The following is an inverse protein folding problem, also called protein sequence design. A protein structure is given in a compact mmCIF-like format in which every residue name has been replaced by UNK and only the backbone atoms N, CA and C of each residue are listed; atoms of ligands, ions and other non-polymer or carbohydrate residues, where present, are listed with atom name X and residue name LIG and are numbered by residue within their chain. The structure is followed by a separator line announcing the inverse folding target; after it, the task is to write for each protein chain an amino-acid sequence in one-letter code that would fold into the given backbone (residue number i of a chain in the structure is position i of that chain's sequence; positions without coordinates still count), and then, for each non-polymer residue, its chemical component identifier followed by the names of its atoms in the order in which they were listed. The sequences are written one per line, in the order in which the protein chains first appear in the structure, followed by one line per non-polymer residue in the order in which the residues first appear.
data_IF_027243736501
#
_entry.id   IF_027243736501
#
_cell.length_a   1.000
_cell.length_b   1.000
_cell.length_c   1.000
_cell.angle_alpha   90.00
_cell.angle_beta   90.00
_cell.angle_gamma   90.00
#
_symmetry.space_group_name_H-M   'P 1'
#
loop_
_entity.id
_entity.type
_entity.pdbx_description
1 polymer ?
#
# COMPACT_ATOMS: atom_id res chain seq x y z
N UNK A 1 5.00 2.72 -5.80
CA UNK A 1 3.58 2.17 -5.79
C UNK A 1 3.55 1.71 -7.11
N UNK A 2 2.52 0.55 -6.47
CA UNK A 2 2.18 -0.05 -7.83
C UNK A 2 0.29 0.40 -8.24
N UNK A 3 -0.18 1.05 -8.84
CA UNK A 3 -1.71 1.51 -8.51
C UNK A 3 -2.40 0.26 -9.55
N UNK A 4 -1.74 -0.46 -10.55
CA UNK A 4 -2.04 -1.11 -11.36
C UNK A 4 -1.11 -2.49 -11.67
N UNK A 5 -0.10 -3.10 -12.48
CA UNK A 5 1.24 -3.86 -12.32
C UNK A 5 2.46 -3.05 -12.91
N UNK A 6 2.87 -1.57 -12.43
CA UNK A 6 3.82 -1.05 -12.42
C UNK A 6 4.08 -0.03 -11.69
N UNK A 7 5.84 -0.06 -11.31
CA UNK A 7 5.66 1.20 -10.85
C UNK A 7 5.39 2.60 -10.93
N UNK A 8 4.28 3.36 -9.81
CA UNK A 8 3.58 4.50 -10.78
C UNK A 8 4.09 5.62 -9.22
N UNK A 9 3.74 6.46 -9.80
CA UNK A 9 4.16 7.93 -8.39
C UNK A 9 2.88 8.39 -8.15
N UNK A 10 2.37 8.57 -6.74
CA UNK A 10 1.75 9.74 -6.42
C UNK A 10 2.25 10.58 -5.95
N UNK A 11 2.20 11.87 -5.90
CA UNK A 11 2.59 13.35 -5.66
C UNK A 11 2.01 13.89 -4.77
N UNK A 12 1.78 14.68 -3.63
CA UNK A 12 0.90 14.94 -2.84
C UNK A 12 2.26 16.73 -2.31
N UNK A 13 0.90 17.79 -3.16
CA UNK A 13 1.64 18.93 -3.06
C UNK A 13 0.72 19.71 -2.42
N UNK A 14 1.27 20.86 -1.40
CA UNK A 14 0.77 21.77 -0.47
C UNK A 14 0.19 22.94 -1.22
N UNK A 15 0.41 23.66 -2.24
CA UNK A 15 -0.07 24.83 -2.98
C UNK A 15 -0.42 24.37 -4.31
N UNK A 16 0.05 23.72 -4.42
CA UNK A 16 0.01 22.47 -6.23
C UNK A 16 -0.90 21.63 -6.46
N UNK A 17 -1.60 21.59 -7.32
CA UNK A 17 -2.36 20.15 -7.82
C UNK A 17 -1.66 18.80 -7.48
N UNK A 18 -2.54 18.14 -6.84
CA UNK A 18 -1.96 16.69 -6.36
C UNK A 18 -2.15 15.76 -7.94
N UNK A 19 -0.65 14.86 -8.12
CA UNK A 19 -0.67 13.82 -9.28
C UNK A 19 -0.40 12.94 -9.10
N UNK A 20 -0.80 11.92 -10.08
CA UNK A 20 -1.08 10.57 -10.03
C UNK A 20 -0.25 10.62 -11.72
N UNK A 21 1.34 9.71 -11.46
CA UNK A 21 1.79 9.82 -12.57
C UNK A 21 2.18 8.33 -12.85
N UNK A 22 1.47 7.67 -13.70
CA UNK A 22 0.91 6.17 -14.65
C UNK A 22 2.48 5.68 -15.42
N UNK A 23 3.23 5.08 -15.30
CA UNK A 23 4.58 4.43 -15.98
C UNK A 23 3.37 4.29 -17.50
N UNK A 24 3.57 4.56 -18.26
CA UNK A 24 3.47 3.70 -20.04
C UNK A 24 4.66 3.94 -20.82
N UNK A 25 5.02 2.70 -20.92
CA UNK A 25 6.26 2.16 -21.86
C UNK A 25 7.50 3.02 -20.93
N UNK A 26 7.76 4.10 -21.72
CA UNK A 26 9.35 4.93 -21.07
C UNK A 26 8.47 6.21 -20.57
N UNK A 27 7.56 6.56 -20.39
CA UNK A 27 7.21 8.06 -19.91
C UNK A 27 5.93 7.94 -18.77
N UNK A 28 6.10 8.57 -18.20
CA UNK A 28 5.07 8.68 -17.31
C UNK A 28 3.84 9.87 -17.75
N UNK A 29 2.73 9.27 -17.73
CA UNK A 29 1.28 10.03 -17.87
C UNK A 29 0.64 10.15 -16.70
N UNK A 30 0.59 11.62 -16.47
CA UNK A 30 -0.31 12.14 -15.63
C UNK A 30 -1.93 12.02 -15.87
N UNK A 31 -2.39 11.16 -14.41
CA UNK A 31 -3.81 10.69 -14.48
C UNK A 31 -4.82 11.53 -13.93
N UNK A 32 -4.15 12.35 -12.55
CA UNK A 32 -4.82 12.84 -11.81
C UNK A 32 -5.74 13.61 -12.29
N UNK A 33 -6.80 13.85 -11.54
CA UNK A 33 -8.30 14.28 -12.13
C UNK A 33 -9.48 14.69 -10.50
N UNK A 34 -10.27 16.01 -11.12
CA UNK A 34 -11.45 15.91 -9.85
C UNK A 34 -10.93 16.00 -9.04
N UNK A 35 -11.28 15.82 -7.44
CA UNK A 35 -11.08 15.94 -6.24
C UNK A 35 -9.99 15.82 -6.01
N UNK A 36 -9.35 14.61 -6.71
CA UNK A 36 -7.84 14.43 -6.19
C UNK A 36 -6.55 15.54 -6.28
N UNK A 37 -7.35 16.22 -7.74
CA UNK A 37 -5.52 17.38 -7.87
C UNK A 37 -5.97 18.41 -6.80
N UNK A 38 -7.00 18.50 -5.92
CA UNK A 38 -7.44 19.82 -4.93
C UNK A 38 -6.24 20.07 -4.31
N UNK A 39 -5.74 21.21 -4.08
CA UNK A 39 -4.32 21.45 -2.98
C UNK A 39 -4.57 20.75 -1.29
N UNK A 40 -3.96 20.29 -0.60
CA UNK A 40 -4.17 20.61 0.58
C UNK A 40 -3.20 20.36 1.50
N UNK A 41 -3.08 20.63 2.55
CA UNK A 41 -1.61 21.10 3.62
C UNK A 41 -1.34 19.38 3.77
N UNK A 42 -0.95 18.56 2.76
CA UNK A 42 -0.57 17.47 2.88
C UNK A 42 0.66 17.35 3.44
N UNK A 43 0.91 16.20 4.41
CA UNK A 43 2.23 15.43 5.09
C UNK A 43 2.42 14.24 5.00
N UNK A 44 1.67 13.25 4.62
CA UNK A 44 2.06 12.06 3.89
C UNK A 44 1.17 11.59 2.60
N UNK A 45 1.62 10.75 1.65
CA UNK A 45 0.60 9.94 0.97
C UNK A 45 1.11 8.63 1.36
N UNK A 46 -0.25 7.81 1.26
CA UNK A 46 -0.14 6.36 1.68
C UNK A 46 -0.33 5.68 0.34
N UNK A 47 -0.42 4.41 -0.09
CA UNK A 47 -0.64 3.63 -1.02
C UNK A 47 -1.23 2.18 -0.36
N UNK A 48 -1.85 1.95 -0.03
CA UNK A 48 -2.14 0.49 0.65
C UNK A 48 -3.69 0.16 -0.15
N UNK A 49 -3.90 -1.34 0.02
CA UNK A 49 -5.28 -1.87 0.08
C UNK A 49 -5.71 -2.26 0.77
N UNK A 50 -6.55 -1.50 1.63
CA UNK A 50 -7.46 -1.38 2.82
C UNK A 50 -8.87 -2.43 2.91
N UNK A 51 -9.25 -2.35 1.72
CA UNK A 51 -10.32 -3.56 1.48
C UNK A 51 -10.14 -4.49 0.64
N UNK A 52 -9.25 -5.17 0.93
CA UNK A 52 -8.40 -6.30 0.28
C UNK A 52 -9.34 -6.09 -1.61
N UNK A 53 -9.36 -5.75 -2.00
CA UNK A 53 -9.80 -5.55 -3.38
C UNK A 53 -8.99 -5.90 -4.56
N UNK A 54 -7.55 -5.51 -4.24
CA UNK A 54 -6.74 -5.84 -5.03
C UNK A 54 -6.25 -4.78 -5.81
N UNK A 55 -6.71 -3.47 -5.29
CA UNK A 55 -6.29 -2.22 -5.47
C UNK A 55 -6.50 -1.44 -4.86
N UNK A 56 -4.90 -1.05 -4.62
CA UNK A 56 -4.23 0.07 -3.61
C UNK A 56 -5.10 1.23 -3.57
N UNK A 57 -5.57 1.95 -2.23
CA UNK A 57 -6.23 3.24 -2.40
C UNK A 57 -5.43 4.23 -1.78
N UNK A 58 -5.52 5.30 -2.21
CA UNK A 58 -4.83 6.28 -2.21
C UNK A 58 -4.99 7.36 -0.49
N UNK A 59 -4.70 7.30 0.46
CA UNK A 59 -4.39 7.85 1.30
C UNK A 59 -3.96 9.30 1.94
N UNK A 60 -4.41 10.65 2.07
CA UNK A 60 -3.76 11.82 2.45
C UNK A 60 -4.14 12.30 3.41
N UNK A 61 -2.90 12.34 4.07
CA UNK A 61 -3.02 12.70 5.63
C UNK A 61 -2.50 14.29 5.72
N UNK A 62 -3.46 15.08 6.15
CA UNK A 62 -3.44 16.47 6.14
C UNK A 62 -2.79 17.04 6.95
N UNK A 63 -2.72 18.34 7.75
CA UNK A 63 -2.11 19.16 8.95
C UNK A 63 -3.46 20.38 8.73
N UNK A 64 -4.43 20.22 9.99
CA UNK A 64 -5.46 21.25 9.81
C UNK A 64 -6.45 21.04 9.21
N UNK A 65 -6.63 20.31 8.11
CA UNK A 65 -7.20 20.25 6.89
C UNK A 65 -8.20 18.52 6.83
N UNK A 66 -9.16 17.90 6.35
CA UNK A 66 -9.74 16.96 6.49
C UNK A 66 -8.69 15.70 5.75
N UNK A 67 -8.41 15.38 6.70
CA UNK A 67 -7.86 13.91 5.24
C UNK A 67 -8.65 13.03 4.36
N UNK A 68 -7.77 12.60 3.30
CA UNK A 68 -8.67 12.15 2.45
C UNK A 68 -8.40 10.76 2.00
N UNK A 69 -9.67 10.12 1.16
CA UNK A 69 -9.29 8.73 0.99
C UNK A 69 -9.51 8.71 -0.60
N UNK A 70 -9.03 7.89 -1.30
CA UNK A 70 -9.10 7.85 -2.98
C UNK A 70 -9.28 6.28 -3.10
N UNK A 71 -10.29 5.71 -3.65
CA UNK A 71 -10.29 4.16 -4.09
C UNK A 71 -9.93 4.81 -5.85
N UNK A 72 -9.26 3.93 -6.53
CA UNK A 72 -8.95 3.49 -8.04
C UNK A 72 -9.63 2.53 -8.50
N UNK A 73 -10.85 2.57 -8.71
CA UNK A 73 -11.68 1.94 -10.01
C UNK A 73 -10.68 1.14 -11.01
N UNK A 74 -11.01 0.22 -11.72
CA UNK A 74 -10.73 -0.64 -12.85
C UNK A 74 -9.90 -0.45 -14.16
N UNK A 75 -11.15 1.12 -14.42
CA UNK A 75 -10.36 1.96 -15.85
C UNK A 75 -9.27 2.87 -15.45
N UNK A 76 -8.96 3.26 -13.47
CA UNK A 76 -8.12 4.21 -13.17
C UNK A 76 -9.32 5.45 -13.24
N UNK A 77 -10.20 5.23 -12.51
CA UNK A 77 -11.11 6.10 -12.75
C UNK A 77 -10.97 6.77 -10.73
N UNK A 78 -10.65 8.06 -10.35
CA UNK A 78 -10.19 8.02 -8.58
C UNK A 78 -12.34 8.27 -8.23
N UNK A 79 -11.95 7.78 -6.88
CA UNK A 79 -13.45 7.95 -6.30
C UNK A 79 -12.73 8.19 -4.86
N UNK A 80 -13.36 9.44 -4.59
CA UNK A 80 -13.37 10.32 -2.92
C UNK A 80 -14.32 9.35 -2.19
N UNK A 81 -13.50 8.51 -1.23
CA UNK A 81 -14.49 8.01 0.11
C UNK A 81 -14.58 8.80 1.23
N UNK A 82 -15.97 9.16 1.61
CA UNK A 82 -16.00 9.90 2.78
C UNK A 82 -15.66 9.56 3.81
N UNK A 83 -14.98 9.75 4.62
CA UNK A 83 -14.29 9.46 5.88
C UNK A 83 -14.92 9.47 7.39
N UNK A 84 -16.37 10.45 7.13
CA UNK A 84 -17.40 11.58 7.63
C UNK A 84 -16.29 12.04 9.03
N UNK A 85 -16.37 11.27 10.15
CA UNK A 85 -15.69 12.12 11.19
C UNK A 85 -14.00 11.59 11.21
N UNK A 86 -13.86 10.52 10.60
CA UNK A 86 -12.34 9.91 10.71
C UNK A 86 -11.88 10.59 9.66
N UNK A 87 -12.64 11.72 8.58
CA UNK A 87 -11.46 12.41 8.21
C UNK A 87 -10.36 13.72 8.73
N UNK A 88 -10.59 13.08 10.18
CA UNK A 88 -9.89 14.25 11.39
C UNK A 88 -9.38 15.90 11.15
N UNK A 89 -10.64 16.52 10.65
CA UNK A 89 -10.90 17.83 9.89
C UNK A 89 -9.86 18.82 10.77
N UNK A 90 -9.57 18.75 12.03
CA UNK A 90 -8.60 19.65 13.07
C UNK A 90 -7.55 18.85 13.37
N UNK A 91 -7.05 17.67 12.60
CA UNK A 91 -6.32 16.98 12.56
C UNK A 91 -4.86 17.86 12.63
N UNK A 92 -3.66 17.65 13.10
CA UNK A 92 -2.23 18.00 13.23
C UNK A 92 -1.49 16.45 12.10
N UNK A 93 -2.22 16.36 11.23
CA UNK A 93 -1.66 14.51 10.82
C UNK A 93 -0.19 15.12 10.27
N UNK A 94 0.79 14.27 10.64
CA UNK A 94 2.21 14.63 10.65
C UNK A 94 2.57 13.12 9.64
N UNK A 95 2.75 12.31 10.47
CA UNK A 95 3.18 11.12 9.84
C UNK A 95 1.94 10.08 9.82
N UNK A 96 2.24 8.85 8.52
CA UNK A 96 1.30 7.79 8.71
C UNK A 96 1.74 6.74 8.22
N UNK A 97 1.70 5.55 8.90
CA UNK A 97 1.98 4.29 8.57
C UNK A 97 1.16 2.73 8.19
N UNK A 98 1.26 2.12 7.66
CA UNK A 98 0.66 0.52 7.20
C UNK A 98 0.76 -0.13 7.94
N UNK A 99 0.07 -1.35 8.52
CA UNK A 99 0.82 -2.39 8.91
C UNK A 99 -0.68 -3.54 9.60
N UNK A 100 -0.31 -4.71 8.98
CA UNK A 100 -1.18 -5.41 9.81
C UNK A 100 -1.08 -5.79 10.87
N UNK A 101 -1.45 -5.39 12.06
CA UNK A 101 -1.18 -5.70 13.39
C UNK A 101 -1.48 -6.54 14.55
N UNK A 102 -2.86 -6.81 13.95
CA UNK A 102 -3.18 -8.08 14.61
C UNK A 102 -3.06 -9.23 13.64
N UNK A 103 -2.72 -9.61 12.47
CA UNK A 103 -2.41 -10.53 11.39
C UNK A 103 -3.91 -11.37 11.13
N UNK A 104 -5.09 -10.18 11.10
CA UNK A 104 -5.89 -10.97 9.95
C UNK A 104 -6.32 -10.40 9.08
N UNK A 105 -5.32 -9.64 8.34
CA UNK A 105 -4.81 -9.60 6.86
C UNK A 105 -5.70 -8.31 6.25
N UNK A 106 -6.79 -7.54 7.65
CA UNK A 106 -7.06 -6.42 7.24
C UNK A 106 -5.92 -5.65 7.71
N UNK A 107 -5.53 -4.05 6.99
CA UNK A 107 -4.44 -3.52 7.53
C UNK A 107 -4.88 -2.10 8.08
N UNK A 108 -4.52 -2.40 9.24
CA UNK A 108 -4.43 -1.03 9.83
C UNK A 108 -3.89 0.55 9.31
N UNK A 109 -4.07 1.29 9.50
CA UNK A 109 -3.44 2.63 9.27
C UNK A 109 -3.51 3.38 10.28
N UNK A 110 -1.63 3.64 11.25
CA UNK A 110 -1.68 4.66 12.16
C UNK A 110 -1.67 6.02 11.46
N UNK A 111 -2.21 7.27 12.37
CA UNK A 111 -1.93 8.50 12.23
C UNK A 111 -1.20 9.08 13.16
N UNK A 112 -0.02 9.70 13.12
CA UNK A 112 0.61 10.67 14.02
C UNK A 112 0.27 12.12 14.13
N UNK A 113 0.09 12.56 15.06
CA UNK A 113 -0.32 13.96 15.07
C UNK A 113 1.18 15.05 16.08
N UNK A 114 0.70 16.51 15.82
CA UNK A 114 1.83 17.20 16.85
C UNK A 114 3.01 17.74 16.19
N UNK A 115 2.65 18.40 15.31
CA UNK A 115 4.05 18.96 14.54
C UNK A 115 3.91 20.32 15.40
N UNK A 116 2.99 21.07 15.71
CA UNK A 116 2.53 22.26 16.51
C UNK A 116 1.38 22.33 17.40
N UNK A 117 0.92 20.63 18.23
CA UNK A 117 0.37 20.78 19.17
C UNK A 117 0.42 19.64 19.77
N UNK A 118 -0.19 19.11 20.75
CA UNK A 118 -0.42 17.93 21.50
C UNK A 118 -1.56 17.13 21.17
N UNK A 119 -1.65 16.22 20.29
CA UNK A 119 -2.38 15.21 19.84
C UNK A 119 -2.43 13.90 19.95
N UNK A 120 -3.04 12.91 20.11
CA UNK A 120 -3.03 11.70 20.51
C UNK A 120 -2.87 11.02 18.93
N UNK A 121 -2.04 9.82 19.21
CA UNK A 121 -2.08 8.75 18.01
C UNK A 121 -3.57 8.08 17.68
N UNK A 122 -3.95 8.43 16.40
CA UNK A 122 -4.91 7.17 16.00
C UNK A 122 -4.76 6.47 15.29
N UNK A 123 -5.56 5.15 15.31
CA UNK A 123 -5.53 3.63 14.95
C UNK A 123 -6.88 3.39 13.77
N UNK A 124 -6.99 3.99 12.59
CA UNK A 124 -7.82 2.95 11.83
C UNK A 124 -7.84 1.85 11.41
N UNK A 125 -8.68 0.84 11.34
CA UNK A 125 -9.22 -0.25 10.37
C UNK A 125 -10.16 -0.14 9.57
N UNK A 126 -10.35 -0.35 8.31
CA UNK A 126 -11.38 -0.44 7.84
C UNK A 126 -12.40 -1.90 8.13
N UNK A 127 -13.99 -1.51 8.08
CA UNK A 127 -14.66 -1.99 8.25
C UNK A 127 -15.06 -2.93 6.46
N UNK A 128 -14.39 -4.23 6.44
CA UNK A 128 -14.40 -4.86 5.27
C UNK A 128 -15.63 -5.98 5.48
N UNK A 129 -16.47 -5.87 4.87
CA UNK A 129 -17.53 -6.70 4.58
C UNK A 129 -16.90 -7.94 4.08
N UNK A 130 -17.15 -9.20 5.07
CA UNK A 130 -16.66 -10.61 4.58
C UNK A 130 -16.47 -10.64 3.01
N UNK A 131 -15.74 -11.37 2.37
CA UNK A 131 -15.71 -11.88 0.69
C UNK A 131 -14.34 -12.00 0.40
N UNK A 132 -13.25 -10.57 0.64
CA UNK A 132 -12.25 -10.92 -0.06
C UNK A 132 -11.44 -11.13 1.02
N UNK A 133 -9.62 -11.92 0.31
CA UNK A 133 -9.01 -12.54 0.86
C UNK A 133 -7.26 -11.69 0.93
N UNK A 134 -6.27 -12.68 1.51
CA UNK A 134 -5.11 -11.33 1.02
C UNK A 134 -3.86 -13.17 0.74
N UNK A 135 -3.51 -12.22 0.35
CA UNK A 135 -1.86 -13.17 0.41
C UNK A 135 -0.49 -11.90 0.75
N UNK A 136 0.06 -12.32 1.74
CA UNK A 136 1.44 -11.64 2.20
C UNK A 136 2.54 -12.22 2.21
N UNK A 137 3.48 -11.07 1.94
CA UNK A 137 4.91 -11.83 1.19
C UNK A 137 5.93 -10.51 2.03
N UNK A 138 6.50 -11.49 3.02
CA UNK A 138 7.67 -11.11 3.96
C UNK A 138 8.98 -11.53 3.56
N UNK A 139 9.56 -10.44 2.83
CA UNK A 139 11.04 -11.63 1.93
C UNK A 139 12.24 -11.11 3.05
N UNK A 140 13.06 -12.03 3.59
CA UNK A 140 14.29 -11.65 4.52
C UNK A 140 15.08 -12.05 3.41
N UNK A 141 16.62 -11.08 3.72
CA UNK A 141 17.60 -11.51 3.29
C UNK A 141 18.55 -12.78 3.99
N UNK A 142 19.44 -12.84 3.50
CA UNK A 142 20.47 -13.95 3.99
C UNK A 142 20.65 -13.75 5.34
N UNK A 143 20.86 -12.65 5.97
CA UNK A 143 20.74 -12.58 7.42
C UNK A 143 19.70 -12.60 8.45
N UNK A 144 18.51 -12.69 7.91
CA UNK A 144 16.86 -12.97 8.56
C UNK A 144 16.39 -11.68 8.61
N UNK A 145 17.09 -10.40 8.05
CA UNK A 145 16.49 -8.91 8.17
C UNK A 145 15.59 -8.61 6.93
N UNK A 146 14.92 -7.47 6.79
CA UNK A 146 13.61 -7.32 5.65
C UNK A 146 14.75 -7.25 4.54
N UNK A 147 14.19 -7.88 3.25
CA UNK A 147 14.83 -7.51 2.17
C UNK A 147 14.43 -6.41 1.38
N UNK A 148 15.11 -5.32 2.37
CA UNK A 148 14.50 -3.29 1.28
C UNK A 148 15.33 -3.65 0.33
N UNK A 149 14.59 -3.01 -0.81
CA UNK A 149 14.71 -2.78 -2.14
C UNK A 149 14.45 -4.25 -3.09
N UNK A 150 13.75 -5.33 -2.42
CA UNK A 150 13.16 -6.43 -3.34
C UNK A 150 12.20 -5.79 -3.54
N UNK A 151 11.83 -6.44 -5.02
CA UNK A 151 10.80 -6.71 -5.33
C UNK A 151 9.96 -7.90 -5.69
N UNK A 152 8.68 -8.02 -5.15
CA UNK A 152 7.80 -8.65 -5.32
C UNK A 152 6.54 -8.54 -6.44
N UNK A 153 6.49 -10.13 -7.02
CA UNK A 153 4.74 -10.12 -8.23
C UNK A 153 4.25 -10.92 -7.89
N UNK A 154 3.17 -10.32 -7.56
CA UNK A 154 2.09 -11.72 -7.44
C UNK A 154 1.58 -11.96 -8.94
N UNK A 155 1.28 -12.72 -9.79
CA UNK A 155 0.83 -12.98 -10.92
C UNK A 155 -0.34 -13.95 -10.88
N UNK A 156 -1.66 -14.07 -10.79
CA UNK A 156 -2.86 -14.69 -11.25
C UNK A 156 -3.43 -14.81 -12.07
N UNK A 157 -4.90 -15.73 -12.37
CA UNK A 157 -5.43 -15.89 -13.41
C UNK A 157 -6.32 -14.27 -13.88
N UNK A 158 -5.99 -13.22 -12.76
CA UNK A 158 -6.87 -11.83 -13.53
C UNK A 158 -5.70 -10.75 -13.69
N UNK A 159 -4.69 -11.30 -13.12
CA UNK A 159 -3.76 -10.22 -12.90
C UNK A 159 -2.31 -10.37 -12.59
N UNK A 160 -1.35 -9.26 -12.44
CA UNK A 160 -0.45 -9.50 -11.74
C UNK A 160 -0.12 -7.93 -11.29
N UNK A 161 0.67 -7.90 -10.07
CA UNK A 161 0.48 -6.97 -9.03
C UNK A 161 2.24 -6.82 -8.67
N UNK A 162 3.21 -5.99 -8.56
CA UNK A 162 4.03 -5.34 -8.24
C UNK A 162 4.06 -4.65 -6.94
N UNK A 163 4.87 -4.70 -6.22
CA UNK A 163 5.08 -4.41 -4.80
C UNK A 163 6.70 -4.46 -4.44
N UNK A 164 7.43 -3.31 -3.98
CA UNK A 164 8.68 -3.21 -3.75
C UNK A 164 8.92 -2.70 -2.51
N UNK A 165 9.79 -3.75 -1.30
CA UNK A 165 9.78 -3.70 -0.25
C UNK A 165 10.53 -2.37 0.03
N UNK A 166 10.12 -1.29 0.40
CA UNK A 166 10.61 -0.09 0.51
C UNK A 166 11.63 -0.09 2.01
N UNK A 167 12.05 1.37 2.19
CA UNK A 167 12.96 1.21 3.15
C UNK A 167 12.89 2.58 4.26
N UNK A 168 11.60 3.14 3.91
CA UNK A 168 11.31 4.19 4.44
C UNK A 168 9.78 4.55 3.78
N UNK A 169 8.15 4.57 3.80
CA UNK A 169 7.12 5.53 3.70
C UNK A 169 6.56 6.17 4.49
N UNK A 170 6.04 7.32 3.81
CA UNK A 170 5.35 8.05 4.64
C UNK A 170 6.72 8.79 5.19
N UNK A 171 6.01 10.08 5.44
CA UNK A 171 6.57 11.11 6.21
C UNK A 171 6.98 10.95 7.54
N UNK A 172 8.52 10.79 7.73
CA UNK A 172 8.88 10.65 9.52
C UNK A 172 8.52 9.20 9.61
N UNK A 173 7.75 8.27 9.04
CA UNK A 173 7.55 6.85 8.86
C UNK A 173 8.07 5.60 8.51
N UNK A 174 8.23 4.52 8.64
CA UNK A 174 8.15 3.19 7.74
C UNK A 174 7.29 1.96 8.48
N UNK A 175 6.69 1.75 6.79
CA UNK A 175 5.96 0.68 6.74
C UNK A 175 6.29 -0.29 7.43
N UNK A 176 5.29 -1.56 7.22
CA UNK A 176 5.61 -2.82 7.42
C UNK A 176 6.60 -3.38 6.35
N UNK A 177 7.65 -3.94 6.45
CA UNK A 177 8.61 -4.84 5.12
C UNK A 177 7.73 -5.67 4.52
N UNK A 178 6.53 -5.87 4.18
CA UNK A 178 5.83 -6.98 3.84
C UNK A 178 4.90 -6.57 2.75
N UNK A 179 5.08 -7.12 1.50
CA UNK A 179 3.87 -6.97 0.34
C UNK A 179 3.07 -7.75 0.31
N UNK A 180 1.50 -6.96 0.30
CA UNK A 180 0.59 -7.35 0.74
C UNK A 180 -0.29 -7.06 -0.49
N UNK A 181 -1.26 -7.82 -0.94
CA UNK A 181 -1.98 -8.28 -1.76
C UNK A 181 -3.47 -8.93 -1.08
N UNK A 182 -4.44 -7.81 -1.50
CA UNK A 182 -5.94 -8.31 -1.21
C UNK A 182 -6.21 -9.26 -2.50
N UNK A 183 -7.02 -9.95 -2.29
CA UNK A 183 -7.37 -11.50 -3.07
C UNK A 183 -8.76 -11.15 -3.40
N UNK A 184 -9.18 -11.09 -4.80
CA UNK A 184 -10.92 -10.94 -4.96
C UNK A 184 -10.88 -12.37 -5.30
N UNK A 185 -12.70 -12.41 -5.08
CA UNK A 185 -13.58 -13.57 -5.28
C UNK A 185 -13.24 -14.21 -6.97
N UNK A 186 -12.90 -15.47 -6.90
CA UNK A 186 -12.63 -15.96 -8.23
C UNK A 186 -11.17 -16.13 -8.67
N UNK A 187 -10.17 -15.20 -8.23
CA UNK A 187 -8.85 -15.22 -8.48
C UNK A 187 -7.91 -16.35 -8.08
N UNK A 188 -7.47 -16.67 -8.80
CA UNK A 188 -6.23 -17.81 -8.68
C UNK A 188 -5.33 -18.49 -8.89
N UNK A 189 -5.08 -19.48 -9.07
CA UNK A 189 -3.41 -19.78 -9.98
C UNK A 189 -2.36 -18.85 -9.63
N UNK A 190 -1.97 -18.71 -8.51
CA UNK A 190 -0.96 -17.72 -7.43
C UNK A 190 0.07 -17.85 -7.83
N UNK A 191 0.85 -17.18 -8.39
CA UNK A 191 2.58 -17.34 -8.62
C UNK A 191 3.05 -16.04 -7.93
N UNK A 192 4.24 -16.20 -7.21
CA UNK A 192 5.08 -15.37 -6.61
C UNK A 192 6.53 -15.18 -7.21
N UNK A 193 6.94 -13.96 -7.59
CA UNK A 193 8.15 -13.58 -8.32
C UNK A 193 8.87 -12.74 -7.23
N UNK A 194 10.23 -13.56 -6.70
CA UNK A 194 10.77 -12.15 -5.67
C UNK A 194 11.92 -11.95 -6.17
N UNK A 195 11.87 -10.42 -6.82
CA UNK A 195 13.47 -10.16 -7.39
C UNK A 195 14.11 -9.65 -6.24
N UNK A 196 15.33 -9.98 -5.78
CA UNK A 196 16.32 -9.63 -5.26
C UNK A 196 17.17 -8.82 -5.03
N UNK A 197 18.09 -7.97 -4.49
CA UNK A 197 18.64 -6.95 -4.53
C UNK A 197 19.64 -7.17 -5.25
N UNK A 198 20.21 -8.29 -5.41
CA UNK A 198 21.59 -8.84 -6.02
C UNK A 198 20.78 -9.45 -7.20
N UNK A 199 19.90 -9.09 -8.16
CA UNK A 199 19.71 -9.38 -9.00
C UNK A 199 18.64 -10.80 -9.24
N UNK A 200 18.59 -11.52 -8.49
CA UNK A 200 18.63 -12.96 -8.30
C UNK A 200 16.72 -12.81 -8.15
N UNK A 201 16.39 -13.82 -9.11
CA UNK A 201 14.64 -13.97 -9.14
C UNK A 201 14.60 -15.95 -8.34
N UNK A 202 14.01 -15.62 -7.62
CA UNK A 202 13.06 -16.80 -7.10
C UNK A 202 11.50 -17.17 -7.32
N UNK A 203 10.70 -17.70 -7.75
CA UNK A 203 9.44 -17.80 -8.03
C UNK A 203 8.71 -19.10 -7.19
N UNK A 204 7.82 -18.83 -6.76
CA UNK A 204 7.09 -19.95 -6.07
C UNK A 204 5.78 -19.79 -6.45
N UNK A 205 4.73 -21.19 -6.07
CA UNK A 205 3.95 -21.31 -6.16
C UNK A 205 2.84 -21.69 -5.03
N UNK A 206 1.67 -20.33 -4.94
CA UNK A 206 0.97 -20.20 -3.66
C UNK A 206 -0.52 -21.28 -3.49
N UNK A 207 -0.55 -21.55 -2.68
CA UNK A 207 -1.35 -22.60 -2.92
C UNK A 207 -2.83 -22.57 -2.32
N UNK A 208 -2.57 -21.38 -0.92
CA UNK A 208 -3.47 -21.16 0.05
C UNK A 208 -3.76 -19.29 0.29
N UNK A 209 -4.78 -18.88 0.03
CA UNK A 209 -4.81 -17.40 0.56
C UNK A 209 -5.15 -17.72 2.17
N UNK A 210 -5.37 -15.75 2.36
CA UNK A 210 -5.23 -15.75 3.70
C UNK A 210 -4.24 -16.02 5.18
N UNK A 211 -3.02 -15.65 4.58
CA UNK A 211 -1.89 -15.68 5.29
C UNK A 211 -0.37 -15.11 4.80
N UNK A 212 0.53 -15.00 5.65
CA UNK A 212 1.66 -14.61 5.20
C UNK A 212 2.65 -15.53 5.03
N UNK A 213 3.63 -15.47 4.32
CA UNK A 213 4.51 -15.96 3.58
C UNK A 213 6.24 -15.62 4.09
N UNK A 214 6.81 -16.46 4.56
CA UNK A 214 8.32 -15.61 4.41
C UNK A 214 9.00 -16.65 3.60
N UNK A 215 9.91 -15.48 2.71
CA UNK A 215 11.07 -15.92 1.66
C UNK A 215 12.14 -15.60 2.33
N UNK A 216 13.04 -16.28 2.51
CA UNK A 216 14.50 -16.37 2.86
C UNK A 216 15.24 -16.61 1.64
N UNK A 217 16.31 -15.25 1.58
CA UNK A 217 17.26 -15.49 0.33
C UNK A 217 18.12 -16.52 0.37
N UNK A 218 18.34 -16.99 1.42
CA UNK A 218 19.50 -18.44 1.13
C UNK A 218 19.33 -19.83 1.26
N UNK A 219 17.66 -19.71 1.41
CA UNK A 219 16.99 -20.80 2.03
C UNK A 219 15.15 -20.99 1.21
N UNK A 220 14.85 -21.50 0.26
CA UNK A 220 13.53 -21.36 -0.17
C UNK A 220 12.32 -22.16 1.26
N UNK A 221 12.41 -21.85 1.85
CA UNK A 221 10.66 -22.19 3.57
C UNK A 221 10.31 -21.39 3.00
N UNK A 222 9.10 -21.80 2.90
CA UNK A 222 7.62 -21.06 2.90
C UNK A 222 7.06 -21.63 4.55
N UNK A 223 7.26 -20.58 5.21
CA UNK A 223 7.00 -20.67 6.77
C UNK A 223 5.53 -19.95 6.56
N UNK A 224 4.32 -20.67 7.03
CA UNK A 224 2.93 -19.80 6.97
C UNK A 224 3.61 -19.33 8.31
N UNK A 225 3.26 -18.07 8.34
CA UNK A 225 3.08 -17.39 10.33
C UNK A 225 1.34 -17.34 10.52
#
# INVERSE_FOLDING_TARGET
MCIRDRLDIVSGNWDGEHRIFVKKENTFKDIAEGQFKIPSKIRTVISADFDNDGYDEIFLNNIGEPNKLFKIKEKGELKEIDLAINSEPNGLGTGAAVADIDKDGILELLISHGETGNQILTLYKADIKKGNNFIRIKPLNKNGAPARGATVTLTSNLREHSKTIDAGSGYLCQMEPVAHYGIRKGEKDFKVSNKWTNGKTNNYKITKTGRTYIFKQSNMTISPS
#
